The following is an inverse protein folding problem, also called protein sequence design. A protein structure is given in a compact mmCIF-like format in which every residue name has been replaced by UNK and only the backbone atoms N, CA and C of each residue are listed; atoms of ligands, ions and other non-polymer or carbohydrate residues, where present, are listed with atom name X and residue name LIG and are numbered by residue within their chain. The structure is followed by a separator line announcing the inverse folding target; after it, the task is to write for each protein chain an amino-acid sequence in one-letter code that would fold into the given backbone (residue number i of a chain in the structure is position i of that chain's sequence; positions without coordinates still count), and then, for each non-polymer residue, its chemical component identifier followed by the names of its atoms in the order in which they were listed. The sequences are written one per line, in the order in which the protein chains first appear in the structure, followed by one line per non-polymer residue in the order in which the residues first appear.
data_IF_621837428600
#
_entry.id   IF_621837428600
#
_cell.length_a   1.000
_cell.length_b   1.000
_cell.length_c   1.000
_cell.angle_alpha   90.00
_cell.angle_beta   90.00
_cell.angle_gamma   90.00
#
_symmetry.space_group_name_H-M   'P 1'
#
loop_
_entity.id
_entity.type
_entity.pdbx_description
1 polymer ?
#
# COMPACT_ATOMS: atom_id res chain seq x y z
N UNK A 1 -19.86 -1.39 12.68
CA UNK A 1 -18.60 -1.45 13.13
C UNK A 1 -17.34 -1.62 12.01
N UNK A 2 -16.86 -0.63 12.01
CA UNK A 2 -15.89 -0.67 10.70
C UNK A 2 -14.32 -0.91 11.38
N UNK A 3 -13.38 -1.67 10.45
CA UNK A 3 -11.63 -1.80 10.39
C UNK A 3 -11.31 -0.55 10.88
N UNK A 4 -10.87 -0.02 11.90
CA UNK A 4 -9.94 1.04 11.83
C UNK A 4 -9.20 1.37 10.73
N UNK A 5 -8.09 0.33 9.74
CA UNK A 5 -7.61 0.51 8.74
C UNK A 5 -8.49 1.22 7.58
N UNK A 6 -9.86 0.90 7.34
CA UNK A 6 -10.41 1.39 6.40
C UNK A 6 -11.21 3.32 6.60
N UNK A 7 -11.06 3.71 8.23
CA UNK A 7 -10.85 4.91 8.97
C UNK A 7 -9.89 5.55 8.58
N UNK A 8 -9.05 4.76 8.68
CA UNK A 8 -7.52 5.50 8.93
C UNK A 8 -7.09 5.89 7.32
N UNK A 9 -7.40 5.02 6.59
CA UNK A 9 -6.96 4.99 4.81
C UNK A 9 -8.09 6.58 4.36
N UNK A 10 -9.32 6.45 4.95
CA UNK A 10 -10.10 7.67 4.47
C UNK A 10 -9.52 9.00 4.78
N UNK A 11 -9.17 9.32 6.15
CA UNK A 11 -8.26 10.32 6.80
C UNK A 11 -7.13 10.68 6.00
N UNK A 12 -6.49 9.46 5.64
CA UNK A 12 -4.80 9.86 5.00
C UNK A 12 -5.31 10.35 3.41
N UNK A 13 -5.94 9.79 2.92
CA UNK A 13 -6.47 10.27 1.40
C UNK A 13 -6.99 11.87 1.51
N UNK A 14 -8.24 11.65 2.52
CA UNK A 14 -8.25 13.40 2.79
C UNK A 14 -6.79 14.25 2.71
N UNK A 15 -6.43 14.17 3.25
CA UNK A 15 -5.05 14.56 3.60
C UNK A 15 -3.90 14.97 2.19
N UNK A 16 -4.32 13.63 1.76
CA UNK A 16 -3.51 13.52 0.30
C UNK A 16 -4.40 15.01 -0.63
N UNK A 17 -5.35 14.77 -0.79
CA UNK A 17 -6.17 15.47 -2.16
C UNK A 17 -6.14 17.04 -1.36
N UNK A 18 -6.35 17.24 -0.21
CA UNK A 18 -5.05 18.65 0.69
C UNK A 18 -4.07 18.91 0.40
N UNK A 19 -3.35 18.51 0.62
CA UNK A 19 -1.81 18.52 0.00
C UNK A 19 -1.41 18.67 -1.28
N UNK A 20 -2.38 17.59 -2.14
CA UNK A 20 -2.29 17.80 -3.85
C UNK A 20 -2.86 19.22 -3.99
N UNK A 21 -4.09 19.86 -3.60
CA UNK A 21 -4.67 20.97 -3.80
C UNK A 21 -5.86 20.87 -4.67
N UNK A 22 -6.16 19.52 -4.52
CA UNK A 22 -7.41 18.70 -5.67
C UNK A 22 -8.08 18.01 -4.91
N UNK A 23 -9.24 18.78 -4.31
CA UNK A 23 -10.84 18.50 -3.97
C UNK A 23 -11.33 17.36 -4.58
N UNK A 24 -11.85 16.39 -4.26
CA UNK A 24 -13.19 15.46 -5.00
C UNK A 24 -13.86 16.35 -5.86
N UNK A 25 -14.44 17.54 -4.96
CA UNK A 25 -15.90 18.16 -5.65
C UNK A 25 -15.33 19.02 -6.67
N UNK A 26 -13.84 19.55 -7.13
CA UNK A 26 -13.74 20.87 -7.68
C UNK A 26 -13.05 19.65 -9.31
N UNK A 27 -12.11 18.74 -8.80
CA UNK A 27 -11.56 17.63 -10.17
C UNK A 27 -12.69 17.52 -11.19
N UNK A 28 -12.74 17.96 -12.63
CA UNK A 28 -13.42 18.06 -13.56
C UNK A 28 -12.90 16.67 -14.62
N UNK A 29 -12.21 15.01 -13.99
CA UNK A 29 -11.78 14.17 -14.20
C UNK A 29 -12.17 13.07 -13.82
N UNK A 30 -12.34 11.99 -13.76
CA UNK A 30 -12.16 10.58 -13.20
C UNK A 30 -10.78 10.39 -12.35
N UNK A 31 -11.06 9.98 -10.95
CA UNK A 31 -10.05 10.28 -10.20
C UNK A 31 -10.15 8.55 -9.49
N UNK A 32 -9.14 8.12 -10.06
CA UNK A 32 -9.21 6.39 -10.02
C UNK A 32 -8.46 6.27 -8.32
N UNK A 33 -8.62 5.32 -7.33
CA UNK A 33 -8.23 4.97 -6.32
C UNK A 33 -7.41 3.57 -5.92
N UNK A 34 -6.55 3.35 -5.67
CA UNK A 34 -5.70 1.84 -5.79
C UNK A 34 -4.95 1.84 -4.67
N UNK A 35 -5.23 0.72 -3.46
CA UNK A 35 -4.51 0.35 -2.30
C UNK A 35 -4.98 -0.79 -1.83
N UNK A 36 -4.35 -1.12 -0.39
CA UNK A 36 -4.92 -2.37 -0.17
C UNK A 36 -4.58 -2.13 1.38
N UNK A 37 -4.65 -2.92 1.65
CA UNK A 37 -4.87 -2.65 3.70
C UNK A 37 -4.00 -4.46 4.42
N UNK A 38 -3.44 -4.02 5.41
CA UNK A 38 -2.56 -5.37 6.25
C UNK A 38 -3.86 -6.11 6.63
N UNK A 39 -3.25 -7.35 7.27
CA UNK A 39 -4.14 -8.64 8.32
C UNK A 39 -5.59 -7.27 8.67
N UNK A 40 -6.98 -7.75 8.64
CA UNK A 40 -7.86 -7.46 9.54
C UNK A 40 -7.91 -8.19 10.60
N UNK A 41 -6.74 -7.36 11.97
CA UNK A 41 -6.81 -8.01 12.90
C UNK A 41 -8.23 -7.57 13.99
N UNK A 42 -8.82 -6.23 13.86
CA UNK A 42 -9.53 -5.68 14.70
C UNK A 42 -10.65 -6.97 14.46
N UNK A 43 -11.53 -7.40 13.09
CA UNK A 43 -12.56 -8.82 13.11
C UNK A 43 -12.01 -9.66 14.36
N UNK A 44 -10.89 -10.14 14.75
CA UNK A 44 -10.39 -11.20 15.46
C UNK A 44 -10.62 -10.45 17.00
N UNK A 45 -10.26 -9.64 17.32
CA UNK A 45 -9.61 -9.32 18.49
C UNK A 45 -10.84 -8.11 19.22
N UNK A 46 -11.54 -7.49 18.22
CA UNK A 46 -12.81 -6.70 18.86
C UNK A 46 -14.61 -6.88 18.41
N UNK A 47 -14.42 -7.33 17.25
CA UNK A 47 -15.46 -7.94 16.67
C UNK A 47 -16.19 -8.84 17.22
N UNK A 48 -15.34 -10.48 17.00
CA UNK A 48 -15.77 -11.40 17.29
C UNK A 48 -15.89 -11.52 19.03
N UNK A 49 -14.76 -10.99 19.78
CA UNK A 49 -15.26 -10.58 20.88
C UNK A 49 -16.41 -10.22 21.89
N UNK A 50 -17.65 -9.47 20.82
CA UNK A 50 -18.69 -8.25 21.18
C UNK A 50 -19.85 -8.77 21.03
N UNK A 51 -20.44 -9.81 21.90
CA UNK A 51 -21.30 -11.06 20.81
C UNK A 51 -23.00 -10.06 20.92
N UNK A 52 -22.92 -9.05 21.56
CA UNK A 52 -24.02 -7.92 21.91
C UNK A 52 -23.69 -6.81 20.36
N UNK A 53 -22.97 -6.65 20.06
CA UNK A 53 -22.91 -6.07 18.60
C UNK A 53 -22.78 -7.12 17.33
N UNK A 54 -22.46 -8.83 17.58
CA UNK A 54 -22.66 -9.54 16.70
C UNK A 54 -24.00 -9.50 16.00
N UNK A 55 -25.41 -9.87 17.58
CA UNK A 55 -26.33 -9.54 17.43
C UNK A 55 -27.39 -8.29 17.00
N UNK A 56 -27.04 -7.46 17.69
CA UNK A 56 -27.38 -6.17 16.92
C UNK A 56 -27.52 -6.05 15.56
N UNK A 57 -26.10 -6.23 15.01
CA UNK A 57 -25.68 -5.98 13.72
C UNK A 57 -25.97 -6.58 12.89
N UNK A 58 -25.82 -7.77 12.86
CA UNK A 58 -25.17 -9.21 12.27
C UNK A 58 -23.99 -9.41 11.32
N UNK A 59 -23.42 -10.89 11.66
CA UNK A 59 -22.24 -11.22 11.60
C UNK A 59 -21.92 -10.82 9.78
N UNK A 60 -22.87 -10.92 9.02
CA UNK A 60 -22.78 -10.40 7.91
C UNK A 60 -22.35 -9.22 7.42
N UNK A 61 -22.62 -7.98 7.81
CA UNK A 61 -22.15 -6.77 8.01
C UNK A 61 -21.39 -6.50 8.25
N UNK A 62 -20.90 -6.98 9.37
CA UNK A 62 -19.66 -6.83 10.50
C UNK A 62 -18.06 -7.45 9.82
N UNK A 63 -18.60 -8.47 9.16
CA UNK A 63 -16.99 -9.12 8.02
C UNK A 63 -17.08 -8.82 6.95
N UNK A 64 -18.20 -8.41 6.08
CA UNK A 64 -18.24 -8.41 5.13
C UNK A 64 -18.12 -6.82 4.93
N UNK A 65 -18.68 -6.41 5.03
CA UNK A 65 -18.99 -4.20 4.69
C UNK A 65 -18.08 -3.84 5.67
N UNK A 66 -17.82 -4.33 6.83
CA UNK A 66 -17.03 -3.57 7.78
C UNK A 66 -15.78 -3.95 8.26
N UNK A 67 -14.99 -4.84 7.20
CA UNK A 67 -13.73 -5.25 8.06
C UNK A 67 -13.30 -6.59 6.49
N UNK A 68 -14.00 -6.43 5.92
CA UNK A 68 -13.16 -7.58 4.65
C UNK A 68 -12.39 -6.20 3.44
N UNK A 69 -11.30 -6.48 2.83
CA UNK A 69 -10.32 -5.64 2.54
C UNK A 69 -10.78 -5.53 1.27
N UNK A 70 -11.97 -6.01 0.80
CA UNK A 70 -12.74 -5.43 -0.44
C UNK A 70 -13.19 -4.08 -0.69
N UNK A 71 -13.31 -3.50 0.41
CA UNK A 71 -14.29 -2.54 0.72
C UNK A 71 -13.30 -1.09 0.84
N UNK A 72 -12.25 -1.11 1.06
CA UNK A 72 -10.81 -0.33 1.41
C UNK A 72 -11.08 1.14 0.68
N UNK A 73 -11.17 0.55 -0.62
CA UNK A 73 -10.84 1.68 -1.87
C UNK A 73 -12.12 1.77 -2.23
N UNK A 74 -13.28 1.21 -2.09
CA UNK A 74 -14.38 1.30 -3.03
C UNK A 74 -15.38 2.52 -2.13
N UNK A 75 -14.74 2.41 -0.16
CA UNK A 75 -15.71 3.11 0.35
C UNK A 75 -15.03 4.34 0.42
N UNK A 76 -13.41 4.35 -0.28
CA UNK A 76 -12.79 5.95 -0.36
C UNK A 76 -14.14 6.40 -1.62
N UNK A 77 -13.94 5.63 -2.54
CA UNK A 77 -14.77 6.29 -3.64
C UNK A 77 -15.81 6.98 -3.69
N UNK A 78 -16.58 6.21 -2.90
CA UNK A 78 -17.88 6.15 -2.73
C UNK A 78 -18.02 7.93 -1.77
N UNK A 79 -17.78 7.57 -0.03
CA UNK A 79 -17.47 8.57 0.50
C UNK A 79 -16.67 9.90 -0.45
N UNK A 80 -16.18 10.10 -1.44
CA UNK A 80 -15.64 11.21 -1.72
C UNK A 80 -16.12 11.48 -3.38
N UNK A 81 -16.73 10.10 -3.35
CA UNK A 81 -17.61 10.61 -4.92
C UNK A 81 -16.76 10.28 -6.48
N UNK A 82 -15.70 9.59 -6.15
CA UNK A 82 -14.52 9.39 -7.26
C UNK A 82 -15.21 8.33 -8.32
N UNK A 83 -14.48 8.84 -9.30
CA UNK A 83 -15.70 7.97 -10.72
C UNK A 83 -14.36 7.11 -11.47
N UNK A 84 -13.27 7.37 -11.22
CA UNK A 84 -12.32 6.47 -11.91
C UNK A 84 -12.34 4.88 -11.10
N UNK A 85 -11.42 4.19 -11.87
CA UNK A 85 -11.13 2.68 -11.47
C UNK A 85 -11.04 2.35 -9.85
N UNK A 86 -11.72 1.71 -9.50
CA UNK A 86 -11.30 1.75 -7.60
C UNK A 86 -10.85 0.01 -7.32
N UNK A 87 -10.02 -0.21 -7.05
CA UNK A 87 -9.05 -1.18 -7.26
C UNK A 87 -8.51 -1.43 -5.86
N UNK A 88 -8.85 -2.90 -4.73
CA UNK A 88 -7.91 -3.22 -3.93
C UNK A 88 -7.10 -3.97 -4.61
N UNK A 89 -5.46 -3.64 -3.84
CA UNK A 89 -4.73 -4.67 -4.58
C UNK A 89 -3.90 -5.52 -3.30
N UNK A 90 -3.76 -6.74 -3.22
CA UNK A 90 -3.46 -7.50 -2.47
C UNK A 90 -1.42 -8.41 -2.40
N UNK A 91 -0.99 -7.95 -2.11
CA UNK A 91 0.33 -8.01 -2.49
C UNK A 91 1.30 -8.51 -1.70
N UNK A 92 0.98 -9.05 -0.22
CA UNK A 92 1.68 -8.73 1.16
C UNK A 92 2.78 -7.46 0.90
N UNK A 93 4.10 -7.57 1.87
CA UNK A 93 5.00 -6.53 1.78
C UNK A 93 4.80 -5.98 0.59
N UNK A 94 4.55 -6.09 -0.63
CA UNK A 94 4.65 -5.09 -1.90
C UNK A 94 3.22 -4.49 -2.18
N UNK A 95 2.14 -4.14 -1.75
CA UNK A 95 1.08 -4.46 -1.36
C UNK A 95 0.85 -2.67 -2.32
N UNK A 96 1.52 -1.95 -1.35
CA UNK A 96 1.25 -0.19 -2.02
C UNK A 96 1.47 0.37 -2.77
N UNK A 97 3.43 -0.40 -3.43
CA UNK A 97 4.42 -0.21 -4.29
C UNK A 97 3.59 -0.75 -5.55
N UNK A 98 3.05 -1.86 -5.51
CA UNK A 98 2.14 -2.26 -6.56
C UNK A 98 0.83 -1.67 -6.63
N UNK A 99 0.01 -0.44 -5.57
CA UNK A 99 -1.17 0.05 -6.14
C UNK A 99 -0.52 1.19 -6.70
N UNK A 100 0.70 1.63 -6.35
CA UNK A 100 1.25 2.75 -6.83
C UNK A 100 1.83 2.36 -8.77
N UNK A 101 2.33 1.13 -8.76
CA UNK A 101 2.40 0.86 -10.09
C UNK A 101 1.03 1.17 -10.87
N UNK A 102 0.03 0.39 -10.37
CA UNK A 102 -1.55 0.22 -11.60
C UNK A 102 -2.31 2.16 -11.25
N UNK A 103 -1.73 2.19 -10.31
CA UNK A 103 -1.99 3.62 -10.77
C UNK A 103 -1.62 4.97 -11.61
N UNK A 104 -0.09 4.46 -11.68
CA UNK A 104 0.88 4.86 -12.96
C UNK A 104 0.09 4.63 -14.65
N UNK A 105 -0.21 2.90 -14.42
CA UNK A 105 -0.57 2.71 -15.50
C UNK A 105 -2.25 2.91 -16.04
N UNK A 106 -3.16 3.22 -15.02
CA UNK A 106 -4.43 3.80 -15.02
C UNK A 106 -4.22 5.25 -15.81
N UNK A 107 -3.45 6.13 -15.43
CA UNK A 107 -3.38 7.71 -16.00
C UNK A 107 -2.66 7.39 -17.35
N UNK A 108 -1.65 6.69 -17.33
CA UNK A 108 -1.16 6.44 -18.73
C UNK A 108 -1.88 5.89 -19.85
N UNK A 109 -2.70 5.01 -19.11
CA UNK A 109 -3.75 4.47 -20.79
C UNK A 109 -5.11 5.44 -20.23
N UNK A 110 -4.98 6.58 -19.55
CA UNK A 110 -6.03 7.56 -19.58
C UNK A 110 -7.70 6.72 -19.07
N UNK A 111 -7.61 5.83 -18.25
CA UNK A 111 -8.63 5.49 -17.15
C UNK A 111 -9.09 6.45 -16.23
N UNK A 112 -7.71 7.14 -15.81
CA UNK A 112 -8.07 8.11 -14.63
C UNK A 112 -7.34 9.56 -14.97
N UNK A 113 -7.63 10.86 -14.67
CA UNK A 113 -7.10 11.59 -14.89
C UNK A 113 -6.25 12.29 -13.34
N UNK A 114 -6.15 11.68 -12.66
CA UNK A 114 -5.86 11.70 -11.02
C UNK A 114 -5.96 10.41 -10.33
N UNK A 115 -4.61 9.66 -10.37
CA UNK A 115 -4.72 8.55 -9.15
C UNK A 115 -4.62 8.66 -7.78
N UNK A 116 -5.22 7.67 -7.09
CA UNK A 116 -4.56 7.84 -5.34
C UNK A 116 -4.18 6.34 -5.32
N UNK A 117 -3.14 6.40 -5.31
CA UNK A 117 -2.17 5.22 -4.70
C UNK A 117 -1.80 5.08 -3.04
N UNK A 118 -1.81 4.23 -2.26
CA UNK A 118 -1.65 3.76 -1.07
C UNK A 118 -1.91 2.79 -0.09
N UNK A 119 -1.37 2.57 1.08
CA UNK A 119 -1.94 1.65 1.76
C UNK A 119 -1.90 1.58 3.31
N UNK A 120 -2.60 0.55 4.25
CA UNK A 120 -2.16 0.96 5.57
C UNK A 120 -2.20 -0.38 6.22
N UNK A 121 -1.52 -0.39 7.28
CA UNK A 121 -1.21 -1.51 8.40
C UNK A 121 -1.74 -0.88 9.86
N UNK A 122 -2.95 -1.63 10.45
CA UNK A 122 -2.70 -1.13 11.64
C UNK A 122 -3.19 -2.56 12.55
N UNK A 123 -1.57 -2.98 13.38
CA UNK A 123 -1.74 -4.16 14.22
C UNK A 123 -2.57 -3.99 15.52
N UNK A 124 -3.24 -4.92 15.75
CA UNK A 124 -3.85 -4.95 17.27
C UNK A 124 -3.75 -6.28 17.46
N UNK A 125 -3.33 -6.66 18.63
CA UNK A 125 -3.87 -5.50 20.33
C UNK A 125 -2.76 -4.82 20.22
N UNK A 126 -2.97 -3.51 20.53
CA UNK A 126 -1.48 -2.63 20.54
C UNK A 126 -0.99 -2.87 21.79
N UNK A 127 0.17 -2.36 22.61
CA UNK A 127 0.98 -2.68 23.72
C UNK A 127 1.32 -4.06 23.43
N UNK A 128 1.38 -5.05 22.50
CA UNK A 128 1.83 -6.19 23.28
C UNK A 128 2.84 -6.07 22.46
N UNK A 129 4.03 -7.40 22.81
CA UNK A 129 5.51 -7.26 21.97
C UNK A 129 5.04 -8.65 21.28
N UNK A 130 6.29 -8.74 21.16
CA UNK A 130 5.87 -10.81 20.51
C UNK A 130 6.94 -11.85 20.99
N UNK A 131 6.88 -12.79 20.63
CA UNK A 131 8.00 -14.13 21.12
C UNK A 131 8.99 -14.49 19.99
N UNK A 132 9.57 -13.68 20.10
CA UNK A 132 10.92 -15.08 19.43
C UNK A 132 10.35 -16.17 18.99
N UNK A 133 10.93 -16.62 17.88
CA UNK A 133 10.97 -17.98 17.24
C UNK A 133 11.96 -18.39 15.56
N UNK A 134 12.77 -18.94 16.37
CA UNK A 134 14.06 -19.35 15.50
C UNK A 134 13.38 -20.17 13.94
N UNK A 135 13.51 -19.01 12.42
CA UNK A 135 13.35 -19.48 11.86
C UNK A 135 12.17 -19.02 11.02
N UNK A 136 11.66 -17.97 12.04
CA UNK A 136 10.20 -16.92 11.56
C UNK A 136 11.28 -15.05 11.44
N UNK A 137 10.54 -14.57 10.92
CA UNK A 137 10.96 -13.16 9.87
C UNK A 137 11.20 -12.18 10.79
N UNK A 138 10.59 -12.42 12.42
CA UNK A 138 10.67 -11.20 13.25
C UNK A 138 11.93 -11.53 14.30
N UNK A 139 12.83 -10.13 14.42
CA UNK A 139 14.25 -10.01 15.71
C UNK A 139 14.20 -10.40 16.70
N UNK A 140 14.94 -11.11 17.47
CA UNK A 140 15.25 -10.80 18.56
C UNK A 140 14.92 -10.43 19.75
N UNK A 141 15.47 -9.06 19.14
CA UNK A 141 16.30 -8.05 20.16
C UNK A 141 14.65 -6.37 19.80
N UNK A 142 14.37 -7.29 19.18
CA UNK A 142 12.85 -5.67 18.63
C UNK A 142 13.43 -4.40 17.69
N UNK A 143 14.46 -4.80 17.30
CA UNK A 143 15.10 -4.22 15.86
C UNK A 143 15.54 -4.65 14.66
N UNK A 144 15.14 -3.78 13.66
CA UNK A 144 15.53 -3.93 12.36
C UNK A 144 16.73 -3.93 11.81
N UNK A 145 17.67 -4.25 11.89
CA UNK A 145 19.50 -4.11 11.70
C UNK A 145 19.94 -4.60 10.11
N UNK A 146 19.10 -3.06 9.31
CA UNK A 146 19.25 -3.80 7.85
C UNK A 146 20.50 -3.11 7.59
N UNK A 147 21.30 -4.62 6.56
CA UNK A 147 22.65 -4.19 6.10
C UNK A 147 23.90 -4.46 7.34
N UNK A 148 23.53 -4.66 8.30
CA UNK A 148 24.20 -4.85 9.56
C UNK A 148 24.51 -6.10 9.91
N UNK A 149 25.90 -6.67 10.49
CA UNK A 149 26.58 -8.09 11.00
C UNK A 149 25.06 -8.45 12.23
N UNK A 150 24.36 -7.88 12.95
CA UNK A 150 23.35 -8.06 13.50
C UNK A 150 22.01 -8.24 13.69
N UNK A 151 21.94 -8.02 11.48
CA UNK A 151 20.64 -8.73 11.54
C UNK A 151 19.89 -9.80 11.50
N UNK A 152 19.25 -9.84 12.25
CA UNK A 152 18.31 -11.23 12.81
C UNK A 152 17.44 -11.19 12.71
N UNK A 153 16.42 -10.42 11.68
CA UNK A 153 15.00 -10.09 11.79
C UNK A 153 14.55 -8.63 11.42
N UNK A 154 13.22 -8.53 11.56
CA UNK A 154 12.46 -7.17 10.98
C UNK A 154 11.45 -7.16 12.65
N UNK A 155 10.92 -6.10 12.73
CA UNK A 155 10.13 -5.53 13.06
C UNK A 155 9.00 -5.00 12.58
N UNK A 156 7.54 -5.45 13.16
CA UNK A 156 6.35 -5.18 12.42
C UNK A 156 6.19 -3.39 12.73
N UNK A 157 5.07 -3.09 12.12
CA UNK A 157 4.69 -1.28 12.72
C UNK A 157 3.54 -0.93 12.19
N UNK A 158 2.76 -0.47 12.85
CA UNK A 158 0.85 0.43 12.10
C UNK A 158 1.83 1.46 11.42
N UNK A 159 0.99 1.82 10.19
CA UNK A 159 1.51 2.79 9.41
C UNK A 159 0.08 3.12 8.65
N UNK A 160 -0.12 4.26 7.65
CA UNK A 160 -1.16 4.39 6.68
C UNK A 160 -0.25 5.46 5.73
N UNK A 161 -0.43 5.60 4.41
CA UNK A 161 0.22 6.52 3.54
C UNK A 161 -0.40 6.50 2.27
N UNK A 162 -0.87 7.43 1.64
CA UNK A 162 -1.37 7.54 0.50
C UNK A 162 -0.40 8.82 -0.66
N UNK A 163 -0.27 8.60 -2.27
CA UNK A 163 -0.03 9.70 -2.62
C UNK A 163 -1.25 9.70 -4.29
N UNK A 164 -1.00 11.06 -4.41
CA UNK A 164 -2.05 11.71 -5.47
C UNK A 164 -1.06 12.14 -6.68
N UNK A 165 -1.33 11.04 -7.81
CA UNK A 165 -0.77 11.00 -8.70
C UNK A 165 -1.24 11.82 -10.17
N UNK A 166 -0.35 12.11 -11.28
CA UNK A 166 -1.42 12.94 -11.90
C UNK A 166 -0.33 12.18 -13.39
N UNK A 167 -0.14 12.55 -14.66
CA UNK A 167 0.30 12.87 -15.63
C UNK A 167 1.31 14.60 -15.88
N UNK A 168 2.41 13.90 -15.94
CA UNK A 168 3.46 15.13 -15.77
C UNK A 168 3.18 16.71 -16.51
N UNK A 169 2.64 16.33 -17.57
CA UNK A 169 1.92 16.98 -18.86
C UNK A 169 1.06 18.31 -17.80
N UNK A 170 0.09 17.23 -17.43
CA UNK A 170 -1.43 17.63 -16.81
C UNK A 170 -1.01 18.95 -15.63
N UNK A 171 -0.28 18.05 -14.77
CA UNK A 171 0.51 18.63 -13.35
C UNK A 171 0.78 20.40 -13.72
N UNK A 172 2.00 20.34 -14.81
CA UNK A 172 2.61 21.32 -15.62
C UNK A 172 1.51 22.58 -15.58
N UNK A 173 0.72 21.63 -16.88
CA UNK A 173 -0.45 22.68 -17.17
C UNK A 173 -1.34 23.23 -16.04
N UNK A 174 -1.94 22.88 -14.97
CA UNK A 174 -2.16 22.99 -13.98
C UNK A 174 -1.76 23.84 -13.16
N UNK A 175 -0.69 23.75 -12.75
CA UNK A 175 0.42 24.16 -11.87
C UNK A 175 0.49 24.17 -10.83
N UNK A 176 0.55 22.59 -10.35
CA UNK A 176 0.40 21.77 -9.44
C UNK A 176 1.43 21.79 -8.76
N UNK A 177 1.89 21.84 -7.48
CA UNK A 177 2.71 21.58 -6.48
C UNK A 177 3.56 19.72 -7.15
N UNK A 178 4.82 19.81 -7.46
CA UNK A 178 5.24 18.65 -7.58
C UNK A 178 6.42 18.13 -7.22
N UNK A 179 6.20 16.93 -6.19
CA UNK A 179 7.33 16.52 -4.92
C UNK A 179 7.97 16.13 -5.75
N UNK A 180 7.57 14.78 -6.88
CA UNK A 180 8.76 14.25 -7.45
C UNK A 180 7.59 13.73 -8.83
N UNK A 181 8.63 12.88 -9.82
CA UNK A 181 8.66 12.33 -10.59
C UNK A 181 8.56 10.88 -10.68
N UNK A 182 7.61 9.95 -11.09
CA UNK A 182 7.61 8.31 -10.81
C UNK A 182 8.08 8.46 -12.64
N UNK A 183 9.72 7.82 -12.82
CA UNK A 183 10.53 7.68 -14.32
C UNK A 183 9.42 6.44 -14.81
N UNK A 184 9.40 5.49 -13.83
CA UNK A 184 9.24 4.11 -14.03
C UNK A 184 9.44 3.47 -13.52
N UNK A 185 8.02 2.10 -13.34
CA UNK A 185 7.53 0.98 -12.09
C UNK A 185 7.76 -0.38 -13.25
N UNK A 186 7.98 -1.28 -12.04
CA UNK A 186 7.72 -2.69 -12.66
C UNK A 186 7.75 -3.45 -11.75
N UNK A 187 7.14 -4.75 -12.19
CA UNK A 187 6.47 -5.44 -11.00
C UNK A 187 6.65 -6.98 -11.54
N UNK A 188 7.15 -8.02 -11.20
CA UNK A 188 7.02 -9.51 -11.45
C UNK A 188 6.63 -10.29 -10.70
N UNK A 189 6.72 -11.47 -10.52
CA UNK A 189 7.30 -12.89 -9.49
C UNK A 189 8.35 -13.82 -9.48
N UNK A 190 8.99 -14.13 -8.84
CA UNK A 190 10.20 -15.57 -8.41
C UNK A 190 9.93 -16.56 -9.01
N UNK A 191 8.36 -16.63 -9.26
CA UNK A 191 8.40 -18.24 -9.32
C UNK A 191 8.56 -19.08 -8.58
N UNK A 192 8.92 -20.13 -9.14
CA UNK A 192 9.19 -22.05 -8.29
C UNK A 192 10.65 -21.65 -8.24
N UNK A 193 11.23 -20.93 -8.33
CA UNK A 193 13.40 -21.12 -8.84
C UNK A 193 13.86 -20.68 -7.87
N UNK A 194 13.63 -20.77 -6.43
CA UNK A 194 13.94 -21.03 -5.43
C UNK A 194 13.54 -21.40 -4.44
N UNK A 195 14.72 -20.78 -2.94
CA UNK A 195 14.68 -22.23 -1.74
C UNK A 195 13.26 -22.64 -1.30
N UNK A 196 12.47 -21.96 -1.36
CA UNK A 196 10.95 -22.50 -0.76
C UNK A 196 10.27 -21.10 -1.02
N UNK A 197 8.60 -21.27 -0.75
CA UNK A 197 7.69 -19.80 -1.59
C UNK A 197 8.11 -18.73 -0.61
N UNK A 198 8.57 -18.97 0.86
CA UNK A 198 9.07 -17.72 1.53
C UNK A 198 10.21 -16.67 1.47
N UNK A 199 11.14 -17.74 0.39
CA UNK A 199 12.31 -17.48 -0.13
C UNK A 199 12.21 -16.31 -0.72
N UNK A 200 13.41 -15.62 -0.76
CA UNK A 200 13.85 -14.28 -2.10
C UNK A 200 14.06 -14.75 -3.20
N UNK A 201 14.44 -14.16 -4.27
CA UNK A 201 15.00 -14.83 -5.50
C UNK A 201 15.86 -13.25 -5.73
N UNK A 202 17.09 -13.87 -5.61
CA UNK A 202 18.15 -12.72 -6.42
C UNK A 202 17.77 -12.41 -7.82
N UNK A 203 17.81 -13.15 -8.94
CA UNK A 203 17.44 -13.25 -10.46
C UNK A 203 15.70 -12.51 -10.62
N UNK A 204 15.06 -13.14 -9.51
CA UNK A 204 13.56 -12.38 -9.77
C UNK A 204 13.63 -10.48 -9.71
N UNK A 205 14.13 -10.43 -8.31
CA UNK A 205 14.84 -9.10 -7.69
C UNK A 205 15.63 -7.96 -8.76
N UNK A 206 16.60 -8.82 -9.32
CA UNK A 206 17.23 -8.09 -10.12
C UNK A 206 16.83 -7.95 -11.63
N UNK A 207 15.74 -8.66 -12.22
CA UNK A 207 14.76 -8.62 -13.46
C UNK A 207 13.61 -7.89 -13.35
N UNK A 208 13.35 -7.42 -11.90
CA UNK A 208 12.29 -6.27 -11.35
C UNK A 208 13.07 -4.99 -11.97
N UNK A 209 14.49 -4.59 -11.04
CA UNK A 209 14.79 -3.35 -10.94
C UNK A 209 15.39 -2.99 -11.98
N UNK A 210 16.06 -3.87 -13.43
CA UNK A 210 16.25 -4.11 -14.85
C UNK A 210 15.50 -3.40 -15.54
N UNK A 211 14.33 -4.08 -15.49
CA UNK A 211 12.92 -3.26 -15.91
C UNK A 211 12.23 -2.00 -15.68
N UNK A 212 12.13 -1.99 -14.66
CA UNK A 212 11.98 -0.50 -13.90
C UNK A 212 13.30 0.54 -14.25
N UNK A 213 14.47 0.24 -14.65
CA UNK A 213 15.16 1.00 -14.97
C UNK A 213 14.99 1.12 -16.85
N UNK A 214 14.57 0.19 -17.34
CA UNK A 214 14.48 0.34 -18.53
C UNK A 214 13.08 1.20 -19.00
N UNK A 215 12.20 1.08 -18.88
CA UNK A 215 10.81 1.37 -18.70
C UNK A 215 11.39 2.90 -17.89
N UNK A 216 12.16 3.58 -17.48
CA UNK A 216 12.30 4.72 -16.76
C UNK A 216 13.23 5.10 -17.83
N UNK A 217 13.91 4.88 -18.78
CA UNK A 217 14.68 4.97 -19.54
C UNK A 217 16.26 6.01 -18.74
N UNK A 218 16.41 4.96 -17.10
CA UNK A 218 17.68 6.07 -16.48
C UNK A 218 18.72 4.62 -16.41
N UNK A 219 19.81 5.14 -16.69
CA UNK A 219 21.08 4.30 -16.59
C UNK A 219 21.35 4.53 -14.94
N UNK A 220 21.80 3.27 -14.97
CA UNK A 220 22.64 2.56 -12.95
C UNK A 220 23.04 3.78 -12.71
N UNK A 221 23.88 4.44 -13.13
CA UNK A 221 25.48 4.93 -12.79
C UNK A 221 25.19 6.67 -12.42
N UNK A 222 23.25 7.09 -12.76
CA UNK A 222 22.39 8.43 -12.20
C UNK A 222 21.42 8.29 -11.27
N UNK A 223 21.80 6.75 -9.93
CA UNK A 223 20.51 6.37 -9.73
C UNK A 223 21.02 7.42 -8.32
N UNK A 224 20.73 8.36 -7.80
CA UNK A 224 21.60 8.62 -6.37
C UNK A 224 21.68 8.08 -5.02
N UNK A 225 20.60 7.42 -5.30
CA UNK A 225 19.39 6.79 -3.73
C UNK A 225 19.01 5.20 -4.05
N UNK A 226 19.16 4.32 -2.80
CA UNK A 226 18.06 3.26 -3.30
C UNK A 226 17.42 3.20 -1.94
N UNK A 227 16.24 3.14 -2.23
CA UNK A 227 15.27 2.76 -0.60
C UNK A 227 15.26 1.22 -1.04
N UNK A 228 16.06 0.56 -0.14
CA UNK A 228 15.66 -0.89 0.10
C UNK A 228 14.68 -1.39 0.44
N UNK A 229 14.35 -2.94 0.56
CA UNK A 229 13.59 -3.52 1.01
C UNK A 229 13.55 -3.20 2.46
N UNK A 230 15.11 -3.95 2.61
CA UNK A 230 15.62 -3.62 4.33
C UNK A 230 14.64 -4.73 5.38
N UNK A 231 15.27 -6.03 4.87
CA UNK A 231 14.04 -6.93 5.96
C UNK A 231 15.21 -7.18 7.24
N UNK A 232 16.13 -6.71 6.98
CA UNK A 232 16.96 -6.98 8.45
C UNK A 232 17.37 -8.95 8.66
N UNK A 233 17.48 -8.89 7.72
CA UNK A 233 17.31 -10.87 7.60
C UNK A 233 18.91 -11.40 6.96
#
# INVERSE_FOLDING_TARGET
AMDPQQCQFLEVIWEALENAGHMPEDFPGPVGVFGGCGMGSYFYFNICSNPDLVQDVGMFLLRHTGNDKDFLTTRASHVFNLTGPSVNVQTACSTSLVAVHYAVQSLLTGESDMAIAGGVTIELPQNRGYIYKDGEILSPDGECHAFDHRAQGTVFGSGAGAVVLRRLSDAIADGDHIWGVIKGTAINNDGAAKAGYLAPSVDGQSAAIVEAQAVAGVAPDTVGYIETHGTGT
#
